data_IF_052289912753
#
_entry.id   IF_052289912753
#
_cell.length_a   1.000
_cell.length_b   1.000
_cell.length_c   1.000
_cell.angle_alpha   90.00
_cell.angle_beta   90.00
_cell.angle_gamma   90.00
#
_symmetry.space_group_name_H-M   'P 1'
#
loop_
_entity.id
_entity.type
_entity.pdbx_description
1 polymer ?
#
# COMPACT_ATOMS: atom_id res chain seq x y z
N UNK A 1 8.39 -16.01 -8.97
CA UNK A 1 9.46 -14.98 -8.45
C UNK A 1 9.30 -13.81 -9.08
N UNK A 2 9.14 -12.70 -8.23
CA UNK A 2 8.98 -11.25 -8.42
C UNK A 2 10.33 -10.44 -9.21
N UNK A 3 9.94 -10.36 -10.30
CA UNK A 3 11.16 -9.29 -10.89
C UNK A 3 11.63 -8.43 -11.23
N UNK A 4 10.54 -7.40 -10.32
CA UNK A 4 11.09 -5.70 -9.83
C UNK A 4 10.12 -5.85 -8.53
N UNK A 5 10.30 -4.10 -7.98
CA UNK A 5 9.28 -3.35 -7.18
C UNK A 5 8.84 -2.62 -7.93
N UNK A 6 7.66 -1.87 -7.49
CA UNK A 6 6.55 -0.61 -8.15
C UNK A 6 7.11 -0.22 -6.85
N UNK A 7 7.27 1.36 -6.94
CA UNK A 7 6.99 2.44 -5.77
C UNK A 7 5.66 3.24 -5.92
N UNK A 8 4.90 3.12 -4.98
CA UNK A 8 3.88 4.29 -5.00
C UNK A 8 4.07 5.22 -3.79
N UNK A 9 4.87 6.70 -4.50
CA UNK A 9 4.69 7.45 -3.75
C UNK A 9 3.57 8.03 -3.10
N UNK A 10 3.39 7.88 -1.75
CA UNK A 10 2.06 8.66 -1.19
C UNK A 10 1.97 10.25 -0.73
N UNK A 11 3.27 10.90 -0.92
CA UNK A 11 3.37 12.08 -0.82
C UNK A 11 2.06 12.59 -1.57
N UNK A 12 1.25 12.88 -2.25
CA UNK A 12 0.64 13.31 -3.53
C UNK A 12 -0.47 13.31 -2.53
N UNK A 13 -1.21 12.50 -1.38
CA UNK A 13 -2.42 12.03 -0.86
C UNK A 13 -2.22 12.87 0.35
N UNK A 14 -2.95 14.29 0.40
CA UNK A 14 -2.79 14.85 1.44
C UNK A 14 -4.19 14.46 2.39
N UNK A 15 -5.09 13.69 2.25
CA UNK A 15 -6.03 13.72 2.95
C UNK A 15 -6.48 11.50 2.35
N UNK A 16 -6.58 11.07 3.98
CA UNK A 16 -5.96 9.92 3.80
C UNK A 16 -7.83 9.40 3.81
N UNK A 17 -8.52 9.10 2.72
CA UNK A 17 -9.85 8.49 2.71
C UNK A 17 -10.10 7.35 2.02
N UNK A 18 -11.57 6.94 2.03
CA UNK A 18 -11.66 5.41 1.67
C UNK A 18 -11.22 5.19 0.60
N UNK A 19 -11.66 6.44 -0.50
CA UNK A 19 -10.94 6.85 -2.05
C UNK A 19 -9.82 6.25 -2.69
N UNK A 20 -8.95 7.17 -1.59
CA UNK A 20 -7.18 6.73 -1.84
C UNK A 20 -6.64 5.08 -1.26
N UNK A 21 -7.50 4.64 -0.41
CA UNK A 21 -7.31 3.45 -0.37
C UNK A 21 -7.36 2.48 -1.13
N UNK A 22 -8.74 2.55 -1.78
CA UNK A 22 -9.16 2.11 -2.88
C UNK A 22 -8.49 1.87 -4.01
N UNK A 23 -7.72 3.36 -3.85
CA UNK A 23 -6.83 3.54 -5.05
C UNK A 23 -5.34 2.67 -4.99
N UNK A 24 -4.87 2.80 -3.67
CA UNK A 24 -3.43 2.24 -3.44
C UNK A 24 -3.28 0.46 -3.82
N UNK A 25 -4.42 0.31 -2.98
CA UNK A 25 -4.89 -1.43 -2.79
C UNK A 25 -5.16 -1.51 -4.58
N UNK A 26 -5.93 -1.02 -5.44
CA UNK A 26 -5.93 -1.79 -7.07
C UNK A 26 -4.75 -1.14 -7.56
N UNK A 27 -3.22 -0.19 -7.05
CA UNK A 27 -2.59 -0.28 -8.15
C UNK A 27 -1.75 -1.80 -7.53
N UNK A 28 -1.66 -1.98 -5.63
CA UNK A 28 -1.09 -2.64 -5.63
C UNK A 28 -1.15 -4.22 -5.84
N UNK A 29 -2.31 -4.39 -6.07
CA UNK A 29 -2.88 -5.73 -6.73
C UNK A 29 -2.75 -5.70 -8.27
N UNK A 30 -2.78 -4.61 -8.95
CA UNK A 30 -2.46 -4.87 -10.29
C UNK A 30 -0.90 -4.93 -10.70
N UNK A 31 -0.12 -4.26 -9.87
CA UNK A 31 1.40 -4.67 -9.68
C UNK A 31 1.80 -5.60 -9.33
N UNK A 32 0.81 -6.73 -8.46
CA UNK A 32 0.90 -8.16 -8.11
C UNK A 32 0.36 -9.31 -9.16
N UNK A 33 -0.50 -8.51 -9.72
CA UNK A 33 -1.10 -9.93 -11.17
C UNK A 33 0.12 -9.35 -12.20
N UNK A 34 1.20 -8.63 -12.05
CA UNK A 34 2.12 -8.65 -13.15
C UNK A 34 3.04 -9.18 -12.80
N UNK A 35 3.63 -10.01 -11.78
CA UNK A 35 4.57 -10.42 -10.69
C UNK A 35 5.55 -9.23 -10.12
N UNK A 36 4.68 -8.33 -9.89
CA UNK A 36 5.70 -7.20 -9.23
C UNK A 36 5.17 -7.02 -7.78
N UNK A 37 6.23 -6.82 -6.80
CA UNK A 37 6.24 -6.19 -5.39
C UNK A 37 6.30 -4.79 -5.60
N UNK A 38 5.08 -4.30 -4.91
CA UNK A 38 4.53 -3.26 -4.86
C UNK A 38 5.11 -2.28 -3.32
N UNK A 39 5.79 -1.35 -3.26
CA UNK A 39 6.37 -0.91 -2.36
C UNK A 39 5.59 0.86 -1.92
N UNK A 40 4.86 1.16 -0.74
CA UNK A 40 4.21 2.29 -0.08
C UNK A 40 5.51 3.24 -0.18
N UNK A 41 5.70 4.63 -0.44
CA UNK A 41 6.49 5.11 0.16
C UNK A 41 5.33 6.14 1.01
N UNK A 42 6.38 7.39 1.63
CA UNK A 42 6.16 8.18 2.32
C UNK A 42 4.61 8.66 2.81
N UNK A 43 4.20 7.31 3.20
CA UNK A 43 3.04 6.73 3.94
C UNK A 43 2.80 7.39 5.25
N UNK A 44 1.65 8.24 5.08
CA UNK A 44 1.33 9.48 6.37
C UNK A 44 0.29 8.41 7.24
N UNK A 45 1.19 8.56 8.73
CA UNK A 45 0.42 8.09 10.17
C UNK A 45 -1.33 8.24 9.71
N UNK A 46 -2.34 8.94 9.11
CA UNK A 46 -3.16 8.83 9.33
C UNK A 46 -3.81 7.73 7.80
N UNK A 47 -2.83 7.39 7.03
CA UNK A 47 -2.90 6.65 6.30
C UNK A 47 -2.59 5.17 6.34
N UNK A 48 -1.99 5.14 7.61
CA UNK A 48 -1.41 3.74 8.02
C UNK A 48 -2.81 3.53 8.96
N UNK A 49 -3.65 4.38 9.74
CA UNK A 49 -4.37 4.04 10.93
C UNK A 49 -5.74 3.77 9.45
N UNK A 50 -5.93 4.53 8.61
CA UNK A 50 -6.74 3.70 7.88
C UNK A 50 -6.86 2.65 6.97
N UNK A 51 -5.47 2.21 6.63
CA UNK A 51 -5.31 0.76 6.34
C UNK A 51 -5.64 -0.09 7.71
N UNK A 52 -4.96 -0.03 8.59
CA UNK A 52 -5.21 -0.42 9.61
C UNK A 52 -7.32 -0.99 10.03
N UNK A 53 -7.58 -0.21 10.25
CA UNK A 53 -8.91 0.26 10.23
C UNK A 53 -9.73 -0.41 9.40
N UNK A 54 -9.35 -0.64 8.00
CA UNK A 54 -9.72 -1.21 6.53
C UNK A 54 -9.57 -2.53 6.61
N UNK A 55 -8.75 -2.91 7.91
CA UNK A 55 -8.26 -4.11 7.83
C UNK A 55 -7.18 -5.00 6.34
N UNK A 56 -6.62 -4.00 5.87
CA UNK A 56 -6.03 -4.29 4.88
C UNK A 56 -4.46 -4.22 4.92
N UNK A 57 -3.91 -4.11 6.40
CA UNK A 57 -2.43 -4.49 6.19
C UNK A 57 -1.66 -5.98 5.85
N UNK A 58 -2.53 -6.96 5.66
CA UNK A 58 -2.09 -8.08 5.06
C UNK A 58 -2.03 -7.85 3.75
N UNK A 59 -2.62 -6.73 2.93
CA UNK A 59 -2.42 -7.09 1.53
C UNK A 59 -1.47 -5.40 1.05
N UNK A 60 -1.39 -4.65 1.84
CA UNK A 60 -1.03 -3.33 1.66
C UNK A 60 0.65 -3.29 2.39
N UNK A 61 0.48 -3.75 3.61
CA UNK A 61 2.28 -3.81 4.42
C UNK A 61 3.00 -4.47 4.05
N UNK A 62 2.69 -5.82 3.45
CA UNK A 62 3.33 -6.96 3.19
C UNK A 62 3.49 -6.60 1.55
N UNK A 63 3.08 -5.86 0.85
CA UNK A 63 3.35 -5.35 -0.50
C UNK A 63 4.64 -3.97 -0.23
N UNK A 64 4.33 -2.82 0.88
CA UNK A 64 5.40 -1.89 1.12
C UNK A 64 6.21 -2.25 1.65
N UNK A 65 6.52 -3.45 2.38
CA UNK A 65 7.87 -3.97 2.77
C UNK A 65 8.05 -3.69 4.19
N UNK A 66 6.81 -3.43 4.65
CA UNK A 66 6.94 -2.95 6.01
C UNK A 66 6.72 -4.17 6.71
N UNK A 67 7.02 -4.32 7.59
CA UNK A 67 7.35 -5.65 8.78
C UNK A 67 5.32 -5.72 9.24
N UNK A 68 4.79 -6.95 9.23
CA UNK A 68 3.44 -6.69 9.92
C UNK A 68 3.67 -6.56 11.57
N UNK A 69 2.36 -5.05 12.20
CA UNK A 69 3.17 -5.41 13.19
C UNK A 69 2.43 -6.30 14.36
N UNK A 70 3.36 -6.87 15.04
CA UNK A 70 2.75 -8.27 16.06
C UNK A 70 1.99 -8.28 17.35
#
# INVERSE_FOLDING_TARGET
MATGTVILDCSPIQHANLGAIQWITRRTLDARRHGFQCRLLHVRRELLQLIAFAGLESVLLVAAGFPPRS
#
